data_IF_023821174918
#
_entry.id   IF_023821174918
#
_cell.length_a   1.000
_cell.length_b   1.000
_cell.length_c   1.000
_cell.angle_alpha   90.00
_cell.angle_beta   90.00
_cell.angle_gamma   90.00
#
_symmetry.space_group_name_H-M   'P 1'
#
loop_
_entity.id
_entity.type
_entity.pdbx_description
1 polymer ?
#
# COMPACT_ATOMS: atom_id res chain seq x y z
N UNK A 1 -12.93 16.59 2.50
CA UNK A 1 -11.52 15.48 2.42
C UNK A 1 -10.24 16.14 2.52
N UNK A 2 -9.65 16.02 3.48
CA UNK A 2 -8.06 16.52 3.65
C UNK A 2 -7.16 15.88 2.57
N UNK A 3 -6.67 16.44 1.47
CA UNK A 3 -5.87 16.12 0.19
C UNK A 3 -4.71 15.67 0.46
N UNK A 4 -4.19 15.30 2.12
CA UNK A 4 -3.14 15.25 2.60
C UNK A 4 -2.61 13.89 2.73
N UNK A 5 -3.79 12.52 2.38
CA UNK A 5 -3.86 11.45 3.24
C UNK A 5 -3.28 10.83 1.81
N UNK A 6 -3.66 11.05 0.39
CA UNK A 6 -3.68 11.11 -1.19
C UNK A 6 -2.00 10.31 -1.43
N UNK A 7 -1.42 9.17 -1.66
CA UNK A 7 -0.35 9.06 -2.26
C UNK A 7 -0.37 9.55 -4.02
N UNK A 8 0.68 9.02 -4.38
CA UNK A 8 0.44 9.32 -5.99
C UNK A 8 -1.37 8.76 -6.36
N UNK A 9 -0.96 9.36 -7.83
CA UNK A 9 -2.65 8.36 -8.49
C UNK A 9 -2.84 7.45 -8.70
N UNK A 10 -3.93 6.66 -8.94
CA UNK A 10 -4.35 5.52 -9.34
C UNK A 10 -3.50 4.88 -10.33
N UNK A 11 -3.00 3.84 -10.16
CA UNK A 11 -2.17 3.05 -11.48
C UNK A 11 -3.14 2.82 -12.67
N UNK A 12 -4.42 1.78 -11.87
CA UNK A 12 -5.27 0.83 -11.89
C UNK A 12 -6.88 1.30 -11.67
N UNK A 13 -7.57 0.28 -11.85
CA UNK A 13 -8.67 0.54 -10.95
C UNK A 13 -9.11 0.48 -9.19
N UNK A 14 -8.34 -0.26 -8.96
CA UNK A 14 -8.54 -0.18 -7.20
C UNK A 14 -6.76 -0.49 -7.17
N UNK A 15 -5.90 -0.06 -6.17
CA UNK A 15 -4.78 0.11 -5.55
C UNK A 15 -4.51 -0.21 -4.16
N UNK A 16 -3.63 -0.40 -3.37
CA UNK A 16 -3.33 -0.56 -2.27
C UNK A 16 -2.87 0.35 -1.57
N UNK A 17 -2.94 1.23 -0.51
CA UNK A 17 -2.34 2.02 0.36
C UNK A 17 -1.77 1.76 1.57
N UNK A 18 -0.65 2.24 2.08
CA UNK A 18 0.17 0.95 3.56
C UNK A 18 0.54 2.26 3.23
N UNK A 19 0.37 2.89 5.08
CA UNK A 19 0.69 4.09 6.02
C UNK A 19 1.35 3.94 6.98
N UNK A 20 3.06 4.08 7.57
CA UNK A 20 2.99 3.82 8.75
C UNK A 20 2.95 4.87 9.64
N UNK A 21 2.38 4.98 10.50
CA UNK A 21 2.02 6.61 11.67
C UNK A 21 3.14 6.47 12.84
N UNK A 22 3.22 7.05 12.96
CA UNK A 22 3.76 7.76 14.48
C UNK A 22 2.49 7.54 15.56
N UNK A 23 3.23 7.81 16.97
CA UNK A 23 2.16 7.41 18.29
C UNK A 23 1.03 8.67 18.18
N UNK A 24 1.28 9.64 17.16
CA UNK A 24 0.40 10.96 17.33
C UNK A 24 -0.84 10.91 16.34
N UNK A 25 -0.45 10.06 15.36
CA UNK A 25 -0.82 9.48 14.16
C UNK A 25 -0.66 10.30 12.63
N UNK A 26 1.02 10.50 12.80
CA UNK A 26 1.62 11.59 11.90
C UNK A 26 1.72 10.65 10.76
N UNK A 27 1.41 10.80 9.71
CA UNK A 27 2.37 9.91 8.55
C UNK A 27 4.21 10.11 8.93
N UNK A 28 4.57 8.78 8.84
CA UNK A 28 6.22 8.56 8.87
C UNK A 28 6.57 8.73 7.50
N UNK A 29 5.39 7.13 6.82
CA UNK A 29 5.54 7.23 5.66
C UNK A 29 4.46 6.84 4.74
N UNK A 30 4.15 7.05 3.29
CA UNK A 30 3.00 6.48 2.85
C UNK A 30 3.43 5.86 1.74
N UNK A 31 3.11 4.99 1.33
CA UNK A 31 3.16 4.05 -0.05
C UNK A 31 2.12 3.57 -1.06
N UNK A 32 2.34 3.39 -1.85
CA UNK A 32 0.68 3.08 -2.52
C UNK A 32 1.67 1.71 -3.63
N UNK A 33 0.86 0.55 -3.45
CA UNK A 33 0.90 -0.23 -4.27
C UNK A 33 -0.26 -0.49 -5.44
N UNK A 34 0.09 -0.99 -6.50
CA UNK A 34 -0.88 -1.34 -7.73
C UNK A 34 -0.34 -1.27 -8.82
N UNK A 35 -1.02 -1.84 -9.97
CA UNK A 35 -0.85 -2.19 -10.83
C UNK A 35 -1.57 -1.37 -12.03
N UNK A 36 -1.62 -1.75 -12.99
CA UNK A 36 -3.10 -0.99 -14.21
C UNK A 36 -4.28 -1.38 -14.40
N UNK A 37 -4.59 -2.30 -13.24
CA UNK A 37 -5.95 -3.09 -12.85
C UNK A 37 -6.05 -3.23 -11.47
N UNK A 38 -7.07 -4.17 -11.00
CA UNK A 38 -7.73 -4.21 -9.75
C UNK A 38 -6.61 -5.09 -9.13
N UNK A 39 -6.19 -4.51 -7.80
CA UNK A 39 -5.24 -5.00 -6.69
C UNK A 39 -6.42 -5.06 -5.65
N UNK A 40 -6.17 -6.28 -4.99
CA UNK A 40 -6.55 -6.67 -3.70
C UNK A 40 -5.62 -6.82 -2.87
N UNK A 41 -5.22 -6.11 -1.42
CA UNK A 41 -4.70 -6.26 -0.37
C UNK A 41 -5.87 -7.33 0.55
N UNK A 42 -5.12 -8.36 0.92
CA UNK A 42 -5.34 -9.06 1.71
C UNK A 42 -5.39 -9.34 3.05
N UNK A 43 -4.19 -9.02 3.11
CA UNK A 43 -3.72 -9.27 4.59
C UNK A 43 -2.26 -8.40 4.46
N UNK A 44 -1.86 -8.23 5.79
CA UNK A 44 -0.62 -7.49 6.63
C UNK A 44 -0.19 -8.01 7.65
N UNK A 45 1.28 -8.34 7.62
CA UNK A 45 2.10 -8.83 8.56
C UNK A 45 3.33 -8.23 8.92
N UNK A 46 3.46 -7.67 10.63
CA UNK A 46 4.63 -6.79 10.44
C UNK A 46 5.49 -7.74 11.77
N UNK A 47 6.48 -7.84 11.22
CA UNK A 47 7.93 -8.20 12.28
C UNK A 47 8.37 -7.16 12.72
N UNK A 48 8.81 -7.17 13.59
CA UNK A 48 9.18 -5.48 14.35
C UNK A 48 10.17 -6.09 14.47
N UNK A 49 11.06 -7.63 15.36
CA UNK A 49 12.26 -7.98 15.15
C UNK A 49 13.59 -7.67 14.08
N UNK A 50 12.86 -7.31 12.39
CA UNK A 50 13.41 -7.29 11.16
C UNK A 50 13.00 -6.13 10.56
N UNK A 51 12.00 -5.70 11.38
CA UNK A 51 11.35 -4.12 10.55
C UNK A 51 10.87 -4.08 9.45
N UNK A 52 10.29 -5.34 9.29
CA UNK A 52 9.75 -5.55 7.74
C UNK A 52 7.98 -5.69 7.59
N UNK A 53 7.25 -5.60 6.96
CA UNK A 53 6.24 -5.49 6.85
C UNK A 53 5.96 -6.19 5.31
N UNK A 54 5.47 -7.28 5.35
CA UNK A 54 4.84 -8.01 4.20
C UNK A 54 3.38 -7.92 4.05
N UNK A 55 3.26 -7.83 2.71
CA UNK A 55 2.29 -7.30 1.95
C UNK A 55 1.63 -8.95 1.32
N UNK A 56 -0.07 -9.45 1.93
CA UNK A 56 -0.17 -10.45 1.08
C UNK A 56 -1.49 -10.16 0.28
N UNK A 57 -1.39 -10.77 -1.03
CA UNK A 57 -2.75 -10.27 -1.66
C UNK A 57 -3.11 -10.52 -3.61
N UNK A 58 -3.46 -10.20 -4.15
CA UNK A 58 -3.28 -10.55 -5.41
C UNK A 58 -3.64 -9.48 -6.46
N UNK A 59 -2.57 -9.42 -7.74
CA UNK A 59 -2.58 -8.75 -8.37
C UNK A 59 -3.28 -8.94 -9.79
N UNK A 60 -4.36 -8.54 -10.54
CA UNK A 60 -4.84 -8.23 -11.59
C UNK A 60 -4.25 -7.88 -13.23
N UNK A 61 -2.84 -6.84 -12.68
CA UNK A 61 -2.06 -6.43 -13.55
C UNK A 61 -1.02 -7.20 -13.79
N UNK A 62 -0.70 -7.98 -15.08
CA UNK A 62 0.57 -8.67 -15.73
C UNK A 62 1.71 -7.28 -15.18
N UNK A 63 2.81 -7.49 -14.58
CA UNK A 63 3.46 -6.24 -14.69
C UNK A 63 3.49 -4.92 -13.40
N UNK A 64 2.71 -5.61 -12.25
CA UNK A 64 2.19 -4.69 -11.43
C UNK A 64 3.83 -4.69 -10.38
N UNK A 65 3.90 -4.16 -9.41
CA UNK A 65 5.31 -4.19 -8.03
C UNK A 65 5.19 -5.11 -7.42
N UNK A 66 4.23 -6.09 -7.79
CA UNK A 66 3.97 -7.47 -7.06
C UNK A 66 4.31 -8.95 -7.91
N UNK A 67 3.79 -8.36 -9.36
CA UNK A 67 4.51 -9.67 -10.51
C UNK A 67 5.01 -9.98 -11.23
#
# INVERSE_FOLDING_TARGET
MNADFLPAEARGGVDHFVCYLDTAGNAIWKHRYGGTQNDLLQDIQVDTARQLIYLLGNSQAGGGDFT
#
